data_IF_803447459416
#
_entry.id   IF_803447459416
#
_cell.length_a   1.000
_cell.length_b   1.000
_cell.length_c   1.000
_cell.angle_alpha   90.00
_cell.angle_beta   90.00
_cell.angle_gamma   90.00
#
_symmetry.space_group_name_H-M   'P 1'
#
loop_
_entity.id
_entity.type
_entity.pdbx_description
1 polymer ?
#
# COMPACT_ATOMS: atom_id res chain seq x y z
N UNK A 1 9.29 19.89 16.09
CA UNK A 1 8.43 18.46 15.31
C UNK A 1 9.72 18.09 14.28
N UNK A 2 9.42 17.22 14.03
CA UNK A 2 10.22 16.25 12.46
C UNK A 2 9.48 16.82 11.71
N UNK A 3 9.80 17.52 10.65
CA UNK A 3 8.92 17.53 9.77
C UNK A 3 9.01 16.47 8.34
N UNK A 4 9.92 15.88 8.57
CA UNK A 4 9.84 14.24 7.57
C UNK A 4 10.17 13.27 8.47
N UNK A 5 9.71 12.48 7.20
CA UNK A 5 9.55 10.52 7.84
C UNK A 5 9.91 10.02 6.69
N UNK A 6 10.23 9.10 6.80
CA UNK A 6 11.19 8.02 6.17
C UNK A 6 10.25 6.15 6.18
N UNK A 7 9.97 5.61 5.04
CA UNK A 7 9.32 4.74 5.39
C UNK A 7 10.32 3.09 4.65
N UNK A 8 10.79 2.46 5.16
CA UNK A 8 11.45 1.64 4.32
C UNK A 8 10.76 0.29 4.03
N UNK A 9 10.30 0.01 2.72
CA UNK A 9 9.23 -0.88 2.08
C UNK A 9 8.01 -0.13 1.97
N UNK A 10 7.98 -0.67 0.18
CA UNK A 10 6.38 -0.05 -0.77
C UNK A 10 5.80 -1.12 -0.75
N UNK A 11 5.69 -2.27 0.35
CA UNK A 11 4.72 -3.17 0.32
C UNK A 11 3.09 -2.41 0.92
N UNK A 12 2.03 -3.36 0.76
CA UNK A 12 1.02 -2.39 1.13
C UNK A 12 1.09 -2.23 2.63
N UNK A 13 1.57 -2.67 3.62
CA UNK A 13 1.89 -2.26 4.91
C UNK A 13 2.82 -0.47 4.89
N UNK A 14 3.86 -0.86 4.23
CA UNK A 14 4.55 0.36 4.16
C UNK A 14 3.76 1.45 3.31
N UNK A 15 3.23 1.21 2.63
CA UNK A 15 2.22 1.97 1.71
C UNK A 15 0.88 2.47 2.89
N UNK A 16 0.66 1.97 3.73
CA UNK A 16 -0.69 2.02 4.80
C UNK A 16 0.33 2.97 5.90
N UNK A 17 1.53 2.82 5.98
CA UNK A 17 2.15 3.48 7.44
C UNK A 17 2.27 5.12 6.99
N UNK A 18 3.05 5.00 5.30
CA UNK A 18 2.83 6.50 4.81
C UNK A 18 1.98 7.04 4.94
N UNK A 19 0.95 6.62 4.21
CA UNK A 19 -0.80 7.21 4.07
C UNK A 19 -0.82 7.94 6.03
N UNK A 20 -1.26 7.26 6.49
CA UNK A 20 -0.96 7.45 8.34
C UNK A 20 0.05 8.72 8.22
N UNK A 21 1.21 8.08 8.29
CA UNK A 21 2.41 9.18 8.49
C UNK A 21 2.34 10.70 7.79
N UNK A 22 1.57 10.53 6.77
CA UNK A 22 1.36 11.94 5.98
C UNK A 22 0.37 12.74 6.75
N UNK A 23 -0.10 12.35 7.47
CA UNK A 23 -1.25 13.15 8.74
C UNK A 23 -0.70 13.89 9.43
N UNK A 24 0.73 14.19 9.75
CA UNK A 24 1.60 13.89 10.87
C UNK A 24 2.95 14.55 10.60
N UNK A 25 3.21 14.50 9.34
CA UNK A 25 4.36 15.13 8.62
C UNK A 25 4.34 15.98 7.56
N UNK A 26 5.04 16.90 6.83
CA UNK A 26 4.91 17.76 5.43
C UNK A 26 5.59 16.69 5.04
N UNK A 27 6.42 15.69 4.99
CA UNK A 27 6.88 15.02 4.10
C UNK A 27 7.30 13.65 4.26
N UNK A 28 6.51 12.58 3.79
CA UNK A 28 7.09 11.20 4.03
C UNK A 28 7.44 10.47 2.43
N UNK A 29 8.83 10.25 2.58
CA UNK A 29 9.71 9.25 1.97
C UNK A 29 9.28 8.13 2.00
N UNK A 30 8.46 7.32 1.18
CA UNK A 30 8.96 5.24 0.87
C UNK A 30 9.98 5.06 0.07
N UNK A 31 10.55 4.35 0.56
CA UNK A 31 11.63 3.64 -0.29
C UNK A 31 11.65 2.17 -0.50
N UNK A 32 11.45 1.63 -1.49
CA UNK A 32 11.27 0.38 -2.07
C UNK A 32 12.62 0.16 -2.65
N UNK A 33 13.28 -1.23 -2.81
CA UNK A 33 14.35 -1.77 -3.63
C UNK A 33 13.81 -2.26 -5.01
N UNK A 34 12.49 -2.34 -4.94
CA UNK A 34 12.18 -2.78 -6.41
C UNK A 34 11.62 -1.52 -7.19
N UNK A 35 11.41 -1.82 -8.40
CA UNK A 35 10.73 -0.56 -9.05
C UNK A 35 9.27 -1.49 -9.30
N UNK A 36 7.95 0.34 -8.95
CA UNK A 36 6.90 -0.45 -9.37
C UNK A 36 6.57 -0.97 -10.80
N UNK A 37 6.12 -1.93 -11.24
CA UNK A 37 5.43 -1.83 -12.38
C UNK A 37 4.20 -0.96 -13.09
N UNK A 38 4.37 -1.09 -14.16
CA UNK A 38 3.15 0.09 -14.92
C UNK A 38 1.96 -0.63 -14.90
N UNK A 39 1.84 -1.98 -14.88
CA UNK A 39 0.93 -2.88 -14.49
C UNK A 39 0.61 -3.80 -13.60
N UNK A 40 0.05 -4.74 -13.27
CA UNK A 40 -0.33 -5.68 -12.39
C UNK A 40 0.81 -6.63 -12.55
N UNK A 41 1.82 -6.91 -12.07
CA UNK A 41 3.10 -7.59 -12.27
C UNK A 41 3.79 -8.38 -10.77
N UNK A 42 4.34 -9.72 -11.00
CA UNK A 42 5.15 -10.13 -9.59
C UNK A 42 6.00 -9.17 -9.32
N UNK A 43 6.65 -8.64 -8.42
CA UNK A 43 7.73 -8.14 -8.19
C UNK A 43 8.86 -9.10 -7.55
N UNK A 44 10.61 -8.66 -7.74
CA UNK A 44 11.48 -9.98 -6.92
C UNK A 44 11.28 -9.70 -5.29
N UNK A 45 10.92 -8.76 -4.86
CA UNK A 45 11.17 -7.86 -3.17
C UNK A 45 9.97 -8.99 -2.71
N UNK A 46 8.52 -9.07 -3.14
CA UNK A 46 7.59 -10.14 -3.00
C UNK A 46 7.26 -11.26 -3.28
N UNK A 47 7.91 -12.34 -2.96
CA UNK A 47 7.67 -13.33 -3.75
C UNK A 47 7.09 -14.36 -3.65
N UNK A 48 6.01 -13.97 -2.14
CA UNK A 48 4.76 -13.86 -2.29
C UNK A 48 3.47 -13.24 -2.69
N UNK A 49 3.79 -12.48 -3.64
CA UNK A 49 2.99 -11.96 -3.93
C UNK A 49 2.14 -12.98 -4.97
N UNK A 50 2.81 -13.91 -5.76
CA UNK A 50 1.91 -15.29 -6.55
C UNK A 50 0.80 -15.95 -5.97
N UNK A 51 0.70 -15.78 -4.55
CA UNK A 51 -0.09 -16.61 -3.98
C UNK A 51 -1.51 -16.10 -3.23
N UNK A 52 -2.74 -16.34 -3.52
CA UNK A 52 -3.99 -15.40 -3.22
C UNK A 52 -3.81 -15.28 -1.55
N UNK A 53 -4.12 -13.91 -1.32
CA UNK A 53 -3.93 -12.98 -0.15
C UNK A 53 -5.30 -12.69 -0.28
N UNK A 54 -6.15 -13.41 1.16
CA UNK A 54 -7.35 -13.01 1.34
C UNK A 54 -7.79 -11.89 2.41
N UNK A 55 -8.13 -11.14 1.92
CA UNK A 55 -8.49 -9.59 2.73
C UNK A 55 -9.61 -9.43 3.43
N UNK A 56 -9.20 -9.74 4.54
CA UNK A 56 -10.91 -10.00 5.45
C UNK A 56 -11.32 -8.88 5.83
N UNK A 57 -12.72 -8.70 5.76
CA UNK A 57 -13.39 -7.38 6.16
C UNK A 57 -13.75 -6.32 6.64
N UNK A 58 -12.82 -6.57 7.80
CA UNK A 58 -12.10 -5.13 8.54
C UNK A 58 -11.40 -4.77 7.87
N UNK A 59 -10.09 -5.25 7.41
CA UNK A 59 -8.83 -4.89 6.91
C UNK A 59 -8.91 -4.17 5.56
N UNK A 60 -10.57 -4.45 4.62
CA UNK A 60 -11.41 -3.77 3.59
C UNK A 60 -11.83 -3.23 4.17
N UNK A 61 -12.60 -2.91 4.70
CA UNK A 61 -13.32 -1.44 5.19
C UNK A 61 -11.88 -0.22 6.01
N UNK A 62 -11.20 -0.82 6.37
CA UNK A 62 -9.81 0.01 6.98
C UNK A 62 -8.80 0.54 5.79
N UNK A 63 -8.64 -0.19 4.98
CA UNK A 63 -7.94 0.67 3.29
C UNK A 63 -9.21 1.03 2.70
N UNK A 64 -10.33 0.72 3.00
CA UNK A 64 -11.19 2.11 1.79
C UNK A 64 -11.52 3.37 2.94
N UNK A 65 -11.29 3.36 4.19
CA UNK A 65 -10.65 4.74 5.20
C UNK A 65 -9.36 5.43 4.88
N UNK A 66 -8.32 4.94 4.60
CA UNK A 66 -7.29 5.16 4.24
C UNK A 66 -7.26 5.60 2.91
N UNK A 67 -7.66 4.85 2.03
CA UNK A 67 -7.52 5.60 0.49
C UNK A 67 -9.25 5.47 0.00
N UNK A 68 -9.50 6.07 0.16
CA UNK A 68 -10.94 6.75 -0.76
C UNK A 68 -11.15 6.05 -1.87
N UNK A 69 -12.21 5.06 -2.56
CA UNK A 69 -12.27 4.76 -3.85
C UNK A 69 -11.39 3.10 -4.24
N UNK A 70 -10.45 2.55 -2.50
CA UNK A 70 -10.14 1.32 -2.56
C UNK A 70 -10.78 0.13 -3.29
N UNK A 71 -12.16 0.20 -2.51
CA UNK A 71 -12.69 -1.08 -2.80
C UNK A 71 -13.50 -0.92 -4.35
N UNK A 72 -14.10 -0.44 -5.17
CA UNK A 72 -14.50 0.06 -6.37
C UNK A 72 -13.42 -0.44 -7.42
N UNK A 73 -12.33 0.74 -6.96
CA UNK A 73 -10.94 0.54 -7.65
C UNK A 73 -10.33 -1.34 -7.80
N UNK A 74 -10.64 -2.16 -6.29
CA UNK A 74 -10.01 -3.27 -6.24
C UNK A 74 -11.21 -4.46 -7.26
N UNK A 75 -12.26 -4.25 -6.90
CA UNK A 75 -13.43 -4.87 -7.79
C UNK A 75 -12.97 -4.38 -9.76
N UNK A 76 -13.24 -3.35 -9.61
CA UNK A 76 -13.15 -3.09 -10.73
C UNK A 76 -12.01 -4.09 -11.82
N UNK A 77 -10.80 -4.10 -11.33
CA UNK A 77 -9.46 -5.15 -11.56
C UNK A 77 -9.57 -6.23 -11.25
N UNK A 78 -11.05 -7.03 -10.58
CA UNK A 78 -11.00 -8.43 -10.53
C UNK A 78 -10.43 -8.71 -9.16
N UNK A 79 -9.81 -7.91 -8.50
CA UNK A 79 -9.08 -8.07 -6.99
C UNK A 79 -9.91 -8.38 -5.54
N UNK A 80 -11.33 -8.17 -5.99
CA UNK A 80 -11.95 -7.99 -4.82
C UNK A 80 -13.27 -8.56 -5.57
#
# INVERSE_FOLDING_TARGET
MATRAIVVGGSLAGLCAGRVLGRFFDRVTVIDRDSYPAAAADRTGVPQGRHVHALLARGRRELERLFPGFDPAMRQRGAL
#
